data_IF_658098262500
#
_entry.id   IF_658098262500
#
_cell.length_a   1.000
_cell.length_b   1.000
_cell.length_c   1.000
_cell.angle_alpha   90.00
_cell.angle_beta   90.00
_cell.angle_gamma   90.00
#
_symmetry.space_group_name_H-M   'P 1'
#
loop_
_entity.id
_entity.type
_entity.pdbx_description
1 polymer ?
#
# COMPACT_ATOMS: atom_id res chain seq x y z
N UNK A 1 -27.63 -45.94 42.46
CA UNK A 1 -26.81 -46.04 40.87
C UNK A 1 -27.14 -44.81 40.51
N UNK A 2 -26.31 -43.88 40.45
CA UNK A 2 -26.60 -42.36 39.78
C UNK A 2 -25.83 -42.26 38.44
N UNK A 3 -26.31 -41.83 37.53
CA UNK A 3 -26.07 -41.63 36.33
C UNK A 3 -25.40 -39.89 36.26
N UNK A 4 -24.67 -39.68 36.32
CA UNK A 4 -23.69 -38.12 36.19
C UNK A 4 -24.12 -38.06 34.36
N UNK A 5 -24.97 -37.10 34.01
CA UNK A 5 -24.79 -36.89 32.63
C UNK A 5 -23.75 -35.75 32.55
N UNK A 6 -22.41 -36.20 32.23
CA UNK A 6 -21.55 -34.71 31.50
C UNK A 6 -22.13 -34.32 30.18
N UNK A 7 -22.04 -32.98 30.34
CA UNK A 7 -22.66 -32.15 29.62
C UNK A 7 -21.50 -31.65 29.34
N UNK A 8 -21.26 -31.81 28.05
CA UNK A 8 -19.34 -31.17 27.31
C UNK A 8 -20.26 -30.00 26.38
N UNK A 9 -19.73 -28.54 27.00
CA UNK A 9 -19.99 -27.23 26.52
C UNK A 9 -19.16 -27.55 25.48
N UNK A 10 -19.03 -27.82 24.21
CA UNK A 10 -18.66 -27.87 22.23
C UNK A 10 -18.52 -26.07 22.92
N UNK A 11 -17.33 -25.24 22.77
CA UNK A 11 -16.95 -23.83 22.66
C UNK A 11 -16.40 -24.02 21.37
N UNK A 12 -17.32 -23.33 20.30
CA UNK A 12 -17.33 -23.39 19.37
C UNK A 12 -16.41 -21.64 19.41
N UNK A 13 -15.20 -22.09 18.84
CA UNK A 13 -14.13 -20.56 18.70
C UNK A 13 -14.84 -20.08 17.34
N UNK A 14 -15.62 -19.14 17.30
CA UNK A 14 -15.35 -18.59 15.81
C UNK A 14 -13.77 -17.96 15.45
N UNK A 15 -13.51 -18.12 14.81
CA UNK A 15 -12.06 -17.55 13.96
C UNK A 15 -13.05 -16.27 13.16
N UNK A 16 -13.50 -15.80 13.94
CA UNK A 16 -13.25 -14.21 12.99
C UNK A 16 -12.00 -13.78 11.91
N UNK A 17 -11.81 -13.95 10.71
CA UNK A 17 -10.63 -13.94 10.07
C UNK A 17 -10.82 -12.38 9.89
N UNK A 18 -9.53 -11.74 10.42
CA UNK A 18 -9.34 -10.36 10.09
C UNK A 18 -8.72 -9.83 9.19
N UNK A 19 -10.05 -9.95 8.12
CA UNK A 19 -9.67 -9.56 6.71
C UNK A 19 -10.60 -8.58 6.66
N UNK A 20 -9.39 -7.22 5.69
CA UNK A 20 -10.53 -6.08 5.28
C UNK A 20 -11.77 -6.76 4.45
N UNK A 21 -12.68 -5.57 5.12
CA UNK A 21 -14.57 -5.74 4.49
C UNK A 21 -14.61 -4.95 3.14
N UNK A 22 -14.74 -6.20 2.45
CA UNK A 22 -15.48 -5.93 1.17
C UNK A 22 -16.46 -5.49 0.86
N UNK A 23 -17.56 -4.47 -0.07
CA UNK A 23 -18.31 -3.86 -0.10
C UNK A 23 -18.58 -3.62 -1.67
N UNK A 24 -19.19 -4.19 -2.91
CA UNK A 24 -19.07 -4.48 -4.34
C UNK A 24 -20.63 -3.32 -4.09
N UNK A 25 -21.05 -2.90 -5.17
CA UNK A 25 -22.33 -2.58 -5.85
C UNK A 25 -22.04 -3.06 -7.46
N UNK A 26 -22.41 -3.29 -7.92
CA UNK A 26 -22.71 -3.70 -9.42
C UNK A 26 -23.76 -3.13 -10.20
N UNK A 27 -23.80 -2.89 -11.44
CA UNK A 27 -24.75 -2.28 -12.34
C UNK A 27 -24.84 -3.23 -13.33
N UNK A 28 -23.39 -4.05 -13.64
CA UNK A 28 -23.39 -4.49 -14.97
C UNK A 28 -22.67 -5.60 -13.96
N UNK A 29 -22.80 -7.09 -15.26
CA UNK A 29 -21.77 -8.13 -15.04
C UNK A 29 -21.96 -8.91 -16.32
N UNK A 30 -20.46 -9.68 -16.10
CA UNK A 30 -19.77 -10.62 -17.31
C UNK A 30 -19.54 -11.95 -17.14
N UNK A 31 -19.32 -12.21 -17.92
CA UNK A 31 -18.87 -13.87 -17.60
C UNK A 31 -17.25 -13.35 -16.46
N UNK A 32 -17.08 -14.33 -15.53
CA UNK A 32 -15.59 -14.05 -14.62
C UNK A 32 -14.62 -14.68 -15.59
N UNK A 33 -13.55 -13.57 -15.00
CA UNK A 33 -12.21 -13.82 -15.87
C UNK A 33 -11.71 -14.93 -14.99
N UNK A 34 -10.77 -15.44 -15.87
CA UNK A 34 -9.41 -16.58 -14.97
C UNK A 34 -8.54 -15.62 -14.12
N UNK A 35 -8.53 -16.34 -12.86
CA UNK A 35 -7.53 -15.94 -12.08
C UNK A 35 -6.35 -15.04 -12.15
N UNK A 36 -5.41 -16.21 -13.32
CA UNK A 36 -4.41 -15.38 -13.89
C UNK A 36 -4.47 -14.05 -14.87
N UNK A 37 -5.73 -13.74 -15.26
CA UNK A 37 -5.83 -12.73 -16.16
C UNK A 37 -5.62 -11.15 -15.55
N UNK A 38 -4.49 -10.92 -16.09
CA UNK A 38 -4.10 -9.07 -15.05
C UNK A 38 -5.03 -8.49 -15.29
N UNK A 39 -5.51 -7.48 -14.24
CA UNK A 39 -6.41 -6.37 -13.90
C UNK A 39 -5.87 -5.51 -13.59
N UNK A 40 -6.06 -4.36 -14.45
CA UNK A 40 -5.09 -2.82 -15.12
C UNK A 40 -6.00 -2.18 -13.85
N UNK A 41 -4.51 -1.10 -13.41
CA UNK A 41 -5.01 -0.02 -12.34
C UNK A 41 -5.16 1.25 -12.75
N UNK A 42 -6.03 1.81 -12.66
CA UNK A 42 -5.92 3.01 -13.36
C UNK A 42 -5.73 4.31 -11.63
N UNK A 43 -4.98 5.13 -11.95
CA UNK A 43 -4.63 5.83 -10.37
C UNK A 43 -5.37 7.14 -10.18
N UNK A 44 -5.87 7.74 -9.38
CA UNK A 44 -7.10 8.77 -9.28
C UNK A 44 -6.91 9.69 -10.28
N UNK A 45 -5.57 10.27 -10.59
CA UNK A 45 -5.00 11.30 -11.44
C UNK A 45 -4.94 10.79 -12.93
N UNK A 46 -4.93 9.28 -13.35
CA UNK A 46 -4.62 8.73 -14.22
C UNK A 46 -6.42 8.85 -15.15
N UNK A 47 -6.20 9.02 -16.48
CA UNK A 47 -7.17 8.94 -17.51
C UNK A 47 -7.94 7.55 -17.41
N UNK A 48 -8.83 7.05 -17.40
CA UNK A 48 -9.27 5.79 -18.15
C UNK A 48 -9.66 6.29 -19.31
N UNK A 49 -9.41 5.44 -20.07
CA UNK A 49 -10.20 4.69 -22.07
C UNK A 49 -11.39 5.38 -22.24
N UNK A 50 -11.85 6.09 -22.97
CA UNK A 50 -12.92 6.75 -23.19
C UNK A 50 -13.90 5.59 -23.72
N UNK A 51 -13.66 4.64 -23.83
CA UNK A 51 -14.63 3.68 -24.41
C UNK A 51 -15.06 2.42 -22.97
N UNK A 52 -14.09 2.61 -21.61
CA UNK A 52 -13.98 1.80 -21.04
C UNK A 52 -15.33 1.69 -20.31
N UNK A 53 -16.28 0.70 -20.21
CA UNK A 53 -17.69 0.69 -19.59
C UNK A 53 -17.55 0.46 -17.90
N UNK A 54 -18.24 0.74 -17.22
CA UNK A 54 -17.95 1.02 -15.44
C UNK A 54 -19.47 -0.09 -15.23
N UNK A 55 -18.94 -1.04 -14.82
CA UNK A 55 -19.69 -1.87 -14.30
C UNK A 55 -20.11 -1.99 -12.31
N UNK A 56 -19.47 -1.47 -12.25
CA UNK A 56 -19.83 -0.45 -10.63
C UNK A 56 -18.87 -0.30 -9.50
N UNK A 57 -18.75 -0.32 -8.78
CA UNK A 57 -17.65 -0.18 -7.32
C UNK A 57 -17.76 -0.63 -6.66
N UNK A 58 -16.24 -1.32 -6.02
CA UNK A 58 -16.06 -1.48 -4.97
C UNK A 58 -15.31 -0.69 -4.07
N UNK A 59 -15.43 -0.94 -2.85
CA UNK A 59 -14.95 -0.57 -1.89
C UNK A 59 -14.43 -1.45 -0.69
N UNK A 60 -13.46 -1.61 -0.53
CA UNK A 60 -11.88 -2.03 0.70
C UNK A 60 -12.00 -1.08 1.80
N UNK A 61 -12.17 -1.87 2.80
CA UNK A 61 -12.54 -0.94 4.10
C UNK A 61 -11.43 -1.47 5.38
N UNK A 62 -11.90 -1.09 6.40
CA UNK A 62 -11.23 -2.02 7.60
C UNK A 62 -12.65 -2.19 8.22
N UNK A 63 -12.24 -3.20 9.16
CA UNK A 63 -13.23 -4.41 10.10
C UNK A 63 -13.21 -3.59 11.27
N UNK A 64 -12.21 -2.94 11.83
CA UNK A 64 -11.16 -2.06 13.21
C UNK A 64 -10.44 -3.41 14.06
N UNK A 65 -10.65 -4.50 13.28
CA UNK A 65 -9.66 -5.65 14.04
C UNK A 65 -9.00 -5.44 12.37
N UNK A 66 -8.65 -5.43 11.30
CA UNK A 66 -7.78 -6.29 10.23
C UNK A 66 -6.39 -6.14 10.49
N UNK A 67 -5.65 -7.04 10.56
CA UNK A 67 -3.95 -6.87 10.77
C UNK A 67 -3.17 -6.92 9.10
N UNK A 68 -3.97 -7.63 8.55
CA UNK A 68 -2.93 -7.34 6.96
C UNK A 68 -3.92 -6.71 5.86
N UNK A 69 -3.70 -5.33 5.74
CA UNK A 69 -4.51 -4.26 5.17
C UNK A 69 -3.65 -3.35 4.38
N UNK A 70 -2.44 -3.88 4.25
CA UNK A 70 -1.85 -2.57 3.59
C UNK A 70 -2.70 -2.33 1.92
N UNK A 71 -1.65 -1.55 1.51
CA UNK A 71 -2.67 -0.88 -0.06
C UNK A 71 -2.42 -1.95 -1.13
N UNK A 72 -1.22 -2.63 -1.02
CA UNK A 72 -1.19 -4.08 -2.01
C UNK A 72 -2.42 -4.72 -1.97
N UNK A 73 -2.37 -5.73 -0.38
CA UNK A 73 -3.56 -6.41 0.00
C UNK A 73 -5.21 -5.41 -0.52
N UNK A 74 -4.94 -4.21 0.06
CA UNK A 74 -6.89 -3.71 -0.71
C UNK A 74 -6.86 -3.75 -1.83
N UNK A 75 -5.57 -3.88 -2.89
CA UNK A 75 -6.02 -3.55 -4.02
C UNK A 75 -5.89 -5.12 -4.87
N UNK A 76 -5.58 -6.22 -4.37
CA UNK A 76 -5.36 -7.17 -4.72
C UNK A 76 -6.75 -7.99 -4.48
N UNK A 77 -7.75 -7.28 -3.31
CA UNK A 77 -8.83 -7.87 -2.84
C UNK A 77 -10.07 -7.38 -3.81
N UNK A 78 -9.81 -6.14 -4.39
CA UNK A 78 -10.34 -5.50 -5.53
C UNK A 78 -10.27 -5.75 -6.54
N UNK A 79 -8.94 -6.43 -7.06
CA UNK A 79 -8.79 -7.05 -8.37
C UNK A 79 -9.52 -8.58 -8.20
N UNK A 80 -9.41 -9.05 -7.38
CA UNK A 80 -9.98 -10.24 -6.93
C UNK A 80 -11.54 -10.36 -7.38
N UNK A 81 -12.38 -9.47 -6.69
CA UNK A 81 -13.25 -9.27 -7.01
C UNK A 81 -14.30 -8.90 -8.18
N UNK A 82 -13.33 -8.29 -8.51
CA UNK A 82 -13.34 -7.20 -10.75
C UNK A 82 -13.40 -8.44 -11.51
N UNK A 83 -12.50 -9.73 -11.28
CA UNK A 83 -12.80 -11.02 -12.11
C UNK A 83 -13.65 -11.34 -11.98
N UNK A 84 -14.24 -11.63 -10.93
CA UNK A 84 -15.95 -12.60 -10.48
C UNK A 84 -16.59 -11.79 -11.70
N UNK A 85 -16.88 -10.43 -11.46
CA UNK A 85 -17.95 -9.81 -12.08
C UNK A 85 -17.44 -9.37 -13.64
N UNK A 86 -16.40 -10.00 -14.32
CA UNK A 86 -16.06 -9.98 -15.47
C UNK A 86 -15.29 -8.58 -16.03
N UNK A 87 -14.82 -7.85 -14.90
CA UNK A 87 -14.18 -6.60 -14.80
C UNK A 87 -12.59 -6.71 -15.17
N UNK A 88 -11.69 -6.02 -15.74
CA UNK A 88 -10.39 -6.42 -16.46
C UNK A 88 -9.58 -5.43 -16.08
N UNK A 89 -10.45 -4.31 -15.44
CA UNK A 89 -9.62 -2.75 -14.78
C UNK A 89 -10.39 -1.94 -13.80
N UNK A 90 -9.56 -1.52 -13.16
CA UNK A 90 -10.01 -0.76 -12.04
C UNK A 90 -9.70 0.67 -12.15
N UNK A 91 -10.71 1.38 -11.74
CA UNK A 91 -10.29 3.03 -11.58
C UNK A 91 -10.30 3.40 -9.91
N UNK A 92 -9.38 3.80 -9.58
CA UNK A 92 -9.05 4.47 -8.05
C UNK A 92 -9.63 5.63 -8.13
N UNK A 93 -10.81 5.93 -7.32
CA UNK A 93 -11.87 7.27 -7.20
C UNK A 93 -11.63 7.50 -5.87
N UNK A 94 -10.90 7.03 -4.43
CA UNK A 94 -10.30 7.37 -3.21
C UNK A 94 -9.49 6.62 -3.23
N UNK A 95 -8.55 7.32 -2.07
CA UNK A 95 -7.25 6.12 -1.22
C UNK A 95 -7.47 7.25 0.07
N UNK A 96 -7.82 6.43 1.02
CA UNK A 96 -7.19 6.89 2.35
C UNK A 96 -6.01 5.85 3.19
N UNK A 97 -5.06 6.97 3.32
CA UNK A 97 -4.03 6.29 4.26
C UNK A 97 -4.58 5.42 5.85
N UNK A 98 -3.59 4.48 6.39
CA UNK A 98 -3.91 4.32 7.98
C UNK A 98 -3.94 5.89 8.55
N UNK A 99 -4.86 5.80 9.53
CA UNK A 99 -4.78 6.88 10.49
C UNK A 99 -5.06 6.79 11.97
N UNK A 100 -4.91 7.47 12.65
CA UNK A 100 -5.29 6.95 14.40
C UNK A 100 -6.50 6.37 14.29
N UNK A 101 -7.34 6.40 13.48
CA UNK A 101 -9.10 5.60 13.54
C UNK A 101 -8.27 3.93 13.08
N UNK A 102 -7.72 4.11 12.13
CA UNK A 102 -7.69 2.96 11.15
C UNK A 102 -5.88 2.97 10.53
N UNK A 103 -5.76 1.11 11.23
CA UNK A 103 -4.54 0.77 10.44
C UNK A 103 -4.35 0.74 9.45
N UNK A 104 -5.21 0.57 8.78
CA UNK A 104 -5.53 -0.05 7.14
C UNK A 104 -5.27 1.08 6.03
N UNK A 105 -5.16 0.81 4.79
CA UNK A 105 -5.62 1.03 3.53
C UNK A 105 -6.78 0.82 3.02
N UNK A 106 -7.83 1.71 3.01
CA UNK A 106 -9.05 2.01 2.47
C UNK A 106 -9.11 2.57 0.97
N UNK A 107 -9.71 1.93 -0.02
CA UNK A 107 -9.99 2.24 -1.57
C UNK A 107 -11.32 2.37 -2.01
N UNK A 108 -11.92 3.00 -2.57
CA UNK A 108 -13.07 2.70 -3.39
C UNK A 108 -12.45 3.15 -4.53
N UNK A 109 -12.83 1.99 -5.61
CA UNK A 109 -12.73 2.01 -7.02
C UNK A 109 -13.70 1.98 -7.80
N UNK A 110 -13.65 2.14 -9.11
CA UNK A 110 -14.72 1.75 -10.09
C UNK A 110 -13.80 0.32 -11.12
N UNK A 111 -14.70 -0.44 -10.89
CA UNK A 111 -14.89 -1.57 -11.83
C UNK A 111 -14.86 -1.24 -13.39
N UNK A 112 -14.11 -1.46 -13.96
CA UNK A 112 -14.53 -1.42 -15.02
C UNK A 112 -14.34 -2.61 -16.44
N UNK A 113 -14.78 -2.60 -17.83
CA UNK A 113 -14.68 -3.56 -18.58
C UNK A 113 -13.94 -2.29 -20.09
N UNK A 114 -12.66 -3.23 -20.28
CA UNK A 114 -12.17 -2.37 -21.32
C UNK A 114 -11.70 -3.51 -22.45
N UNK A 115 -11.73 -2.80 -24.02
CA UNK A 115 -12.00 -4.24 -25.26
C UNK A 115 -10.76 -4.36 -25.06
N UNK A 116 -9.74 -3.26 -25.39
CA UNK A 116 -8.21 -3.23 -25.65
C UNK A 116 -7.24 -2.95 -24.53
N UNK A 117 -7.00 -4.04 -23.83
CA UNK A 117 -6.57 -4.33 -22.78
C UNK A 117 -4.66 -3.83 -23.10
N UNK A 118 -4.02 -4.52 -24.03
CA UNK A 118 -2.85 -5.08 -24.20
C UNK A 118 -2.27 -4.12 -24.69
N UNK A 119 -3.18 -2.45 -25.15
CA UNK A 119 -2.49 -1.49 -25.47
C UNK A 119 -2.06 -0.42 -24.10
N UNK A 120 -2.35 -0.51 -23.28
CA UNK A 120 -2.93 -0.15 -21.86
C UNK A 120 -1.85 -1.09 -20.94
N UNK A 121 -1.60 -1.98 -21.26
CA UNK A 121 -0.52 -3.46 -20.36
C UNK A 121 0.75 -2.23 -20.74
N UNK A 122 0.89 -2.91 -22.43
CA UNK A 122 2.61 -1.76 -22.96
C UNK A 122 2.51 -0.25 -22.25
N UNK A 123 1.52 0.29 -22.18
CA UNK A 123 1.96 1.61 -22.05
C UNK A 123 2.37 2.22 -20.37
N UNK A 124 1.41 1.23 -19.70
CA UNK A 124 1.60 1.30 -18.17
C UNK A 124 2.66 0.71 -17.78
N UNK A 125 3.40 -0.40 -18.42
CA UNK A 125 4.82 -1.07 -18.12
C UNK A 125 6.06 -0.10 -18.98
N UNK A 126 5.91 1.05 -19.86
CA UNK A 126 6.68 1.81 -19.76
C UNK A 126 6.73 3.04 -19.35
N UNK A 127 5.52 3.47 -19.00
CA UNK A 127 5.25 4.60 -18.20
C UNK A 127 5.90 4.37 -16.62
N UNK A 128 6.06 2.78 -15.93
CA UNK A 128 6.55 2.72 -14.80
C UNK A 128 8.14 2.57 -14.81
N UNK A 129 8.43 1.87 -16.23
CA UNK A 129 9.71 1.92 -16.18
C UNK A 129 10.45 3.77 -16.21
N UNK A 130 9.98 4.41 -16.68
CA UNK A 130 10.20 5.92 -16.88
C UNK A 130 9.78 6.36 -15.79
N UNK A 131 9.01 6.04 -15.24
CA UNK A 131 8.83 6.81 -14.01
C UNK A 131 9.66 6.63 -12.75
N UNK A 132 10.74 5.68 -12.98
CA UNK A 132 11.97 5.06 -12.08
C UNK A 132 13.15 6.36 -12.63
N UNK A 133 13.07 6.34 -13.54
CA UNK A 133 14.37 6.75 -13.98
C UNK A 133 14.35 8.54 -14.32
N UNK A 134 15.98 9.19 -13.66
CA UNK A 134 15.64 10.54 -13.62
C UNK A 134 17.19 10.78 -14.36
N UNK A 135 17.31 11.83 -15.24
CA UNK A 135 18.28 12.12 -16.22
C UNK A 135 19.13 13.24 -15.24
N UNK A 136 19.42 12.18 -13.87
CA UNK A 136 20.89 12.47 -12.70
C UNK A 136 21.46 11.72 -12.46
N UNK A 137 23.00 12.34 -12.28
CA UNK A 137 23.71 11.35 -11.58
C UNK A 137 23.96 10.80 -9.95
N UNK A 138 22.89 10.84 -9.75
CA UNK A 138 22.26 10.75 -8.27
C UNK A 138 21.21 9.70 -8.40
N UNK A 139 20.97 8.54 -7.14
CA UNK A 139 19.40 8.10 -7.10
C UNK A 139 18.95 8.77 -5.94
N UNK A 140 17.54 8.65 -5.82
CA UNK A 140 16.84 9.24 -4.93
C UNK A 140 16.39 8.02 -4.49
N UNK A 141 15.91 8.05 -2.69
CA UNK A 141 14.94 6.71 -2.11
C UNK A 141 14.37 7.65 -1.26
N UNK A 142 12.80 7.68 -1.85
CA UNK A 142 11.38 8.07 -1.13
C UNK A 142 11.25 7.28 -0.31
N UNK A 143 11.90 7.72 0.96
CA UNK A 143 11.12 6.99 2.60
C UNK A 143 10.11 7.80 3.09
N UNK A 144 9.31 6.72 3.37
CA UNK A 144 7.93 7.38 4.06
C UNK A 144 7.42 6.78 5.10
N UNK A 145 6.59 6.77 5.95
CA UNK A 145 5.84 6.33 6.66
C UNK A 145 4.47 6.69 7.71
N UNK A 146 3.33 5.58 7.02
CA UNK A 146 2.35 6.28 7.16
C UNK A 146 2.11 6.70 8.68
N UNK A 147 1.16 7.39 9.01
CA UNK A 147 0.87 7.36 10.63
C UNK A 147 -0.26 5.98 11.04
N UNK A 148 0.16 5.45 12.05
CA UNK A 148 -0.77 4.53 12.70
C UNK A 148 -0.12 4.11 14.11
N UNK A 149 0.30 2.85 14.15
CA UNK A 149 1.12 1.80 15.17
C UNK A 149 1.89 2.54 15.35
N UNK A 150 2.36 2.59 16.29
CA UNK A 150 3.82 3.09 16.95
C UNK A 150 4.27 4.71 16.88
N UNK A 151 3.17 5.18 16.65
CA UNK A 151 3.27 6.72 16.13
C UNK A 151 4.22 7.78 17.08
N UNK A 152 4.71 7.38 17.98
CA UNK A 152 5.49 8.15 19.08
C UNK A 152 6.63 7.71 18.97
N UNK A 153 7.03 6.25 18.34
CA UNK A 153 8.46 5.65 17.90
C UNK A 153 9.27 6.09 16.77
N UNK A 154 10.40 6.16 17.52
CA UNK A 154 10.99 7.46 15.97
C UNK A 154 12.42 6.21 15.88
N UNK A 155 13.11 6.22 15.15
CA UNK A 155 14.26 5.52 14.77
C UNK A 155 14.69 6.25 13.33
N UNK A 156 16.36 5.79 13.21
CA UNK A 156 17.11 6.51 12.29
C UNK A 156 17.32 5.09 11.50
N UNK A 157 17.05 5.35 10.45
CA UNK A 157 17.32 4.53 9.16
C UNK A 157 18.61 5.05 8.55
N UNK A 158 19.22 4.22 8.04
CA UNK A 158 20.75 3.69 7.68
C UNK A 158 20.63 3.24 6.42
N UNK A 159 21.56 3.53 5.29
CA UNK A 159 21.92 3.32 4.53
C UNK A 159 23.83 2.73 4.25
N UNK A 160 23.97 1.65 4.60
CA UNK A 160 25.11 0.80 4.97
C UNK A 160 25.29 1.19 6.40
N UNK A 161 26.79 1.71 6.50
CA UNK A 161 27.21 2.68 8.14
C UNK A 161 26.57 4.22 8.45
N UNK A 162 25.73 4.70 7.04
CA UNK A 162 25.55 6.57 7.23
C UNK A 162 24.31 6.29 7.90
N UNK A 163 23.75 6.62 8.49
CA UNK A 163 22.25 7.44 8.77
C UNK A 163 21.74 8.60 7.81
N UNK A 164 20.93 8.08 6.82
CA UNK A 164 20.11 8.84 5.86
C UNK A 164 18.85 9.34 6.26
N UNK A 165 18.62 9.35 7.40
CA UNK A 165 17.02 10.12 7.90
C UNK A 165 17.06 9.58 9.25
N UNK A 166 16.07 10.53 10.33
CA UNK A 166 15.18 9.88 11.27
C UNK A 166 13.72 10.00 11.13
N UNK A 167 13.27 8.59 10.96
CA UNK A 167 11.98 8.28 10.51
C UNK A 167 11.35 8.25 11.84
N UNK A 168 9.89 9.30 11.56
CA UNK A 168 9.14 9.26 12.66
C UNK A 168 7.45 8.69 12.01
N UNK A 169 6.38 8.68 13.09
CA UNK A 169 4.99 9.09 12.15
C UNK A 169 5.13 10.10 11.47
N UNK A 170 3.65 9.49 10.03
CA UNK A 170 3.18 10.49 8.51
C UNK A 170 5.24 11.32 8.23
N UNK A 171 5.70 10.24 8.25
CA UNK A 171 7.05 11.06 7.37
C UNK A 171 7.08 10.52 5.89
N UNK A 172 7.44 11.81 5.52
CA UNK A 172 8.32 11.90 3.86
C UNK A 172 9.22 12.34 3.54
N UNK A 173 9.98 11.98 2.76
CA UNK A 173 11.31 12.41 2.57
C UNK A 173 11.91 11.92 1.42
N UNK A 174 12.55 12.47 0.22
CA UNK A 174 13.49 12.20 -0.90
C UNK A 174 14.80 12.36 -0.12
N UNK A 175 15.39 11.52 -0.61
CA UNK A 175 16.74 11.38 -0.18
C UNK A 175 17.83 11.17 -1.40
N UNK A 176 18.91 12.06 -1.86
CA UNK A 176 19.91 11.95 -2.63
C UNK A 176 20.52 10.98 -2.15
N UNK A 177 20.94 10.11 -3.50
CA UNK A 177 22.35 9.02 -3.03
C UNK A 177 22.96 8.98 -4.27
N UNK A 178 24.44 9.36 -3.96
CA UNK A 178 25.14 9.78 -4.73
C UNK A 178 26.28 8.10 -5.24
N UNK A 179 26.62 7.53 -4.50
CA UNK A 179 26.89 6.74 -4.48
C UNK A 179 26.12 5.43 -4.57
N UNK A 180 26.60 4.59 -5.59
CA UNK A 180 26.28 3.48 -6.67
C UNK A 180 26.08 2.13 -5.90
N UNK A 181 25.94 0.83 -6.11
CA UNK A 181 26.15 -0.39 -5.71
C UNK A 181 25.18 -1.33 -4.71
N UNK A 182 25.70 -2.50 -4.52
CA UNK A 182 25.04 -3.31 -3.67
C UNK A 182 25.28 -2.71 -1.98
N UNK A 183 24.23 -2.50 -1.18
CA UNK A 183 24.15 -1.90 0.38
C UNK A 183 22.95 -2.93 0.81
N UNK A 184 22.76 -2.12 1.98
CA UNK A 184 21.39 -2.65 2.87
C UNK A 184 20.82 -1.52 3.19
N UNK A 185 19.46 -1.06 3.76
CA UNK A 185 18.76 -0.26 4.53
C UNK A 185 18.61 -1.10 5.60
N UNK A 186 18.49 -0.57 6.65
CA UNK A 186 18.77 -1.34 7.96
C UNK A 186 17.88 -0.13 8.76
N UNK A 187 17.13 -0.38 9.61
CA UNK A 187 16.59 0.08 11.34
C UNK A 187 16.46 -0.24 12.34
N UNK A 188 16.89 0.22 13.67
CA UNK A 188 16.97 -0.80 14.62
C UNK A 188 16.33 0.25 15.67
N UNK A 189 15.03 -0.71 16.83
CA UNK A 189 14.90 -0.48 17.40
C UNK A 189 15.14 -1.67 18.56
N UNK A 190 13.90 -2.41 19.02
CA UNK A 190 13.94 -3.96 20.00
C UNK A 190 14.63 -4.70 19.09
N UNK A 191 14.45 -5.02 17.83
CA UNK A 191 15.30 -5.58 16.97
C UNK A 191 16.00 -5.21 15.48
N UNK A 192 16.53 -5.23 14.80
CA UNK A 192 17.32 -5.11 13.69
C UNK A 192 16.67 -5.49 12.61
N UNK A 193 15.90 -4.30 11.77
CA UNK A 193 15.25 -4.89 10.52
C UNK A 193 16.15 -4.71 8.93
N UNK A 194 16.58 -5.26 8.68
CA UNK A 194 17.50 -5.13 7.22
C UNK A 194 17.06 -5.40 6.30
N UNK A 195 17.05 -4.44 5.13
CA UNK A 195 16.83 -4.93 3.72
C UNK A 195 17.97 -4.83 2.78
N UNK A 196 18.38 -5.83 1.70
CA UNK A 196 18.85 -5.19 1.09
C UNK A 196 18.60 -4.79 -0.67
N UNK A 197 19.81 -3.74 -0.98
CA UNK A 197 18.95 -2.77 -2.29
C UNK A 197 20.52 -2.79 -3.01
N UNK A 198 20.12 -2.90 -4.00
CA UNK A 198 20.93 -2.43 -5.25
C UNK A 198 21.10 -1.15 -5.66
N UNK A 199 21.61 0.14 -5.29
CA UNK A 199 21.06 1.67 -5.58
C UNK A 199 21.97 1.73 -7.15
N UNK A 200 21.62 2.04 -8.21
CA UNK A 200 21.82 2.72 -9.59
C UNK A 200 21.57 4.30 -9.45
N UNK A 201 22.09 4.69 -10.24
CA UNK A 201 22.08 6.11 -10.31
C UNK A 201 21.22 6.43 -11.77
N UNK A 202 20.86 7.24 -11.29
CA UNK A 202 19.88 7.77 -12.38
C UNK A 202 18.28 6.96 -12.13
N UNK A 203 17.83 5.77 -10.92
CA UNK A 203 17.12 5.56 -10.61
C UNK A 203 16.41 6.44 -9.06
N UNK A 204 14.60 6.03 -9.23
CA UNK A 204 14.07 6.41 -8.24
C UNK A 204 13.47 5.21 -7.29
N UNK A 205 13.74 4.74 -6.08
CA UNK A 205 13.07 3.58 -5.30
C UNK A 205 12.21 4.31 -4.28
N UNK A 206 11.28 3.61 -3.81
CA UNK A 206 10.33 4.17 -2.63
C UNK A 206 10.72 3.00 -1.63
N UNK A 207 10.77 3.39 -0.18
CA UNK A 207 10.70 2.34 0.72
C UNK A 207 10.06 2.63 1.91
N UNK A 208 8.83 1.59 2.13
CA UNK A 208 8.16 2.35 2.85
C UNK A 208 8.16 1.32 4.41
N UNK A 209 8.48 2.60 5.74
CA UNK A 209 8.65 2.31 6.88
C UNK A 209 7.23 1.84 7.58
N UNK A 210 7.31 1.27 8.59
CA UNK A 210 6.32 0.56 9.13
C UNK A 210 6.72 0.31 10.91
N UNK A 211 6.25 0.23 11.59
CA UNK A 211 6.18 -0.48 12.91
C UNK A 211 5.32 -1.67 13.47
N UNK A 212 5.92 -2.69 13.40
CA UNK A 212 5.10 -4.00 13.81
C UNK A 212 4.92 -4.27 15.48
N UNK A 213 4.02 -4.93 16.05
CA UNK A 213 4.31 -4.65 17.43
C UNK A 213 5.51 -5.79 18.04
N UNK A 214 6.16 -5.23 19.31
CA UNK A 214 6.96 -5.77 19.85
C UNK A 214 6.64 -5.70 20.81
N UNK A 215 7.60 -6.23 21.65
CA UNK A 215 7.38 -6.51 23.42
C UNK A 215 7.51 -5.12 24.73
N UNK A 216 8.20 -4.25 23.70
CA UNK A 216 8.41 -2.89 24.73
C UNK A 216 8.08 -1.59 23.87
N UNK A 217 8.76 -1.66 22.78
CA UNK A 217 8.56 -0.50 22.23
C UNK A 217 8.13 -0.38 20.68
N UNK A 218 8.42 -1.99 20.09
CA UNK A 218 7.79 -1.89 18.66
C UNK A 218 9.22 -2.27 17.38
N UNK A 219 9.22 -3.00 16.61
CA UNK A 219 9.72 -3.40 15.59
C UNK A 219 9.54 -2.61 14.22
N UNK A 220 10.62 -2.27 13.92
CA UNK A 220 10.74 -1.72 12.36
C UNK A 220 10.43 -2.44 11.24
N UNK A 221 10.15 -2.07 9.87
CA UNK A 221 9.57 -3.52 9.28
C UNK A 221 10.05 -1.80 8.21
N UNK A 222 10.47 -2.57 7.19
CA UNK A 222 11.41 -1.91 6.29
C UNK A 222 10.90 -2.94 4.75
N UNK A 223 10.45 -1.91 3.69
CA UNK A 223 9.73 -2.73 2.56
C UNK A 223 10.15 -1.66 1.41
N UNK A 224 11.34 -2.43 0.32
CA UNK A 224 11.24 -1.78 -1.05
C UNK A 224 9.54 -2.03 -1.59
N UNK A 225 9.18 -1.33 -2.03
CA UNK A 225 7.40 -1.11 -3.04
C UNK A 225 7.97 -0.84 -4.37
N UNK A 226 7.20 -1.38 -5.42
CA UNK A 226 6.49 -0.51 -6.51
C UNK A 226 6.70 0.70 -6.62
N UNK A 227 6.95 1.51 -8.18
CA UNK A 227 6.90 2.65 -8.00
C UNK A 227 5.57 3.31 -7.80
N UNK A 228 4.84 2.72 -8.68
CA UNK A 228 3.20 2.93 -8.74
C UNK A 228 2.53 3.15 -6.84
N UNK A 229 2.63 2.19 -6.53
CA UNK A 229 2.57 1.93 -5.16
C UNK A 229 3.30 3.14 -4.35
N UNK A 230 4.16 3.24 -4.24
CA UNK A 230 5.15 3.67 -3.32
C UNK A 230 4.82 5.71 -3.76
N UNK A 231 4.86 5.90 -5.26
CA UNK A 231 4.42 7.19 -5.47
C UNK A 231 3.07 7.48 -4.53
N UNK A 232 2.08 6.74 -5.09
CA UNK A 232 0.80 6.80 -4.53
C UNK A 232 0.79 7.23 -3.05
N UNK A 233 1.48 6.12 -2.03
CA UNK A 233 1.37 6.27 -0.81
C UNK A 233 2.24 7.57 -0.26
N UNK A 234 3.63 7.87 -1.07
CA UNK A 234 4.35 8.57 -0.56
C UNK A 234 4.06 10.25 -1.10
N UNK A 235 2.78 10.50 -2.17
CA UNK A 235 2.27 11.62 -1.92
C UNK A 235 1.03 11.80 -1.09
N UNK A 236 0.19 10.74 -1.20
CA UNK A 236 -0.82 11.02 0.09
C UNK A 236 -0.38 11.76 1.27
N UNK A 237 0.92 11.08 1.60
CA UNK A 237 1.52 11.88 3.04
C UNK A 237 1.87 12.86 2.94
N UNK A 238 2.76 13.45 1.58
CA UNK A 238 2.71 14.71 1.47
C UNK A 238 1.98 15.91 1.48
N UNK A 239 1.00 15.61 0.63
CA UNK A 239 0.00 16.23 0.46
C UNK A 239 -1.01 17.00 2.18
N UNK A 240 -1.40 15.84 2.87
CA UNK A 240 -1.43 15.63 4.28
C UNK A 240 -0.74 17.10 5.04
N UNK A 241 0.37 16.58 4.77
CA UNK A 241 1.45 17.34 5.49
C UNK A 241 1.62 19.15 5.12
N UNK A 242 1.06 19.40 3.80
CA UNK A 242 1.24 20.08 3.07
C UNK A 242 -0.60 21.15 3.94
N UNK A 243 -1.34 20.33 3.73
CA UNK A 243 -2.71 20.67 4.06
C UNK A 243 -2.55 21.14 5.86
N UNK A 244 -1.59 20.59 6.63
CA UNK A 244 -1.71 20.51 7.87
C UNK A 244 -1.05 22.20 7.94
N UNK A 245 -0.08 21.89 7.38
CA UNK A 245 0.96 23.47 7.54
C UNK A 245 0.36 24.84 6.53
N UNK A 246 -0.91 24.67 5.87
CA UNK A 246 -1.47 25.65 5.21
C UNK A 246 -2.52 26.26 6.35
N UNK A 247 -2.99 25.18 7.31
CA UNK A 247 -4.31 25.62 8.18
C UNK A 247 -3.25 25.91 9.63
N UNK A 248 -2.35 25.94 9.90
CA UNK A 248 -1.68 26.30 10.69
C UNK A 248 -1.18 27.76 10.56
N UNK A 249 -0.57 28.19 9.45
CA UNK A 249 -0.35 29.66 8.81
C UNK A 249 -1.17 30.46 8.88
N UNK A 250 -2.83 29.85 8.44
CA UNK A 250 -4.14 30.49 8.61
C UNK A 250 -4.30 31.25 10.37
N UNK A 251 -3.83 30.68 11.29
CA UNK A 251 -4.62 30.61 12.51
C UNK A 251 -3.00 31.66 13.45
#
# INVERSE_FOLDING_TARGET
MKIAAFLIFGSILFLTSCSPKLTSSMQTTYASLDYMEEVFVFGIDEQTPPDAEVLGTIKVGDTGFSTNCDYATALDKAKTESRKVGGNALKITKHSLPDIWSSCHRITVDVLKVEDTEKYLLNAKMADVDSTLIDENYAIINVYRPGGSGALIKYNLHLGDSIICRVNSNFCESIKIDKEGLNSLWAKTETKSEIPINVELGKVYYLRCSISMGAFVGRPKLELVDNKTGKIEFNSIQDKKEKKNKKNNKK
#
